data_IF_922953837376
#
_entry.id   IF_922953837376
#
_cell.length_a   1.000
_cell.length_b   1.000
_cell.length_c   1.000
_cell.angle_alpha   90.00
_cell.angle_beta   90.00
_cell.angle_gamma   90.00
#
_symmetry.space_group_name_H-M   'P 1'
#
loop_
_entity.id
_entity.type
_entity.pdbx_description
1 polymer ?
#
# COMPACT_ATOMS: atom_id res chain seq x y z
N UNK A 1 8.72 -1.17 -35.28
CA UNK A 1 9.75 -1.79 -34.09
C UNK A 1 9.80 -2.92 -34.62
N UNK A 2 11.28 -3.22 -34.31
CA UNK A 2 11.66 -4.68 -34.22
C UNK A 2 10.62 -5.64 -33.45
N UNK A 3 10.94 -7.26 -34.22
CA UNK A 3 10.15 -8.51 -33.39
C UNK A 3 10.88 -8.74 -31.86
N UNK A 4 12.20 -8.40 -31.46
CA UNK A 4 12.40 -7.88 -30.09
C UNK A 4 11.93 -6.95 -29.67
N UNK A 5 11.85 -5.85 -29.51
CA UNK A 5 11.46 -5.02 -29.03
C UNK A 5 9.94 -4.96 -29.22
N UNK A 6 9.33 -5.79 -29.84
CA UNK A 6 7.78 -6.04 -29.66
C UNK A 6 7.25 -7.19 -28.81
N UNK A 7 8.68 -8.14 -28.37
CA UNK A 7 8.42 -8.89 -27.73
C UNK A 7 8.90 -8.80 -26.29
N UNK A 8 9.87 -7.83 -26.02
CA UNK A 8 10.00 -7.47 -24.78
C UNK A 8 9.07 -6.21 -23.83
N UNK A 9 8.36 -5.62 -25.12
CA UNK A 9 7.01 -4.98 -24.65
C UNK A 9 5.93 -5.79 -23.95
N UNK A 10 5.39 -7.20 -24.95
CA UNK A 10 4.95 -7.79 -24.49
C UNK A 10 4.99 -8.85 -23.11
N UNK A 11 6.15 -9.09 -22.82
CA UNK A 11 6.75 -9.23 -21.94
C UNK A 11 6.72 -8.16 -20.51
N UNK A 12 7.17 -7.05 -20.94
CA UNK A 12 7.21 -5.95 -19.98
C UNK A 12 5.75 -6.06 -19.72
N UNK A 13 4.54 -5.41 -20.07
CA UNK A 13 3.25 -5.60 -19.68
C UNK A 13 2.48 -6.60 -19.09
N UNK A 14 3.17 -7.86 -19.71
CA UNK A 14 2.39 -9.49 -19.36
C UNK A 14 2.96 -9.17 -17.68
N UNK A 15 4.54 -9.12 -17.42
CA UNK A 15 5.19 -9.39 -16.03
C UNK A 15 4.45 -8.04 -15.12
N UNK A 16 4.67 -7.07 -15.63
CA UNK A 16 3.81 -5.84 -15.22
C UNK A 16 2.25 -6.17 -14.47
N UNK A 17 1.33 -6.82 -15.51
CA UNK A 17 0.14 -6.96 -14.94
C UNK A 17 0.24 -8.06 -14.14
N UNK A 18 1.03 -9.33 -13.86
CA UNK A 18 1.16 -10.62 -13.26
C UNK A 18 1.51 -10.29 -11.97
N UNK A 19 2.90 -9.83 -11.60
CA UNK A 19 3.55 -9.25 -10.74
C UNK A 19 2.51 -8.86 -9.79
N UNK A 20 1.97 -6.98 -10.16
CA UNK A 20 0.97 -6.49 -9.48
C UNK A 20 -0.35 -7.17 -9.09
N UNK A 21 -0.53 -8.49 -9.68
CA UNK A 21 -1.98 -8.72 -9.53
C UNK A 21 -1.60 -10.00 -8.27
N UNK A 22 -0.88 -10.76 -8.63
CA UNK A 22 -0.08 -11.65 -7.51
C UNK A 22 0.52 -11.33 -6.05
N UNK A 23 0.96 -10.29 -6.15
CA UNK A 23 1.62 -9.10 -5.15
C UNK A 23 0.43 -8.31 -4.27
N UNK A 24 0.43 -9.49 -3.14
CA UNK A 24 -1.05 -8.53 -2.18
C UNK A 24 -0.51 -7.77 -1.50
N UNK A 25 0.97 -7.20 -1.15
CA UNK A 25 1.21 -5.76 -0.86
C UNK A 25 1.43 -4.75 -1.84
N UNK A 26 0.90 -5.18 -3.13
CA UNK A 26 0.73 -3.87 -3.97
C UNK A 26 -0.29 -3.16 -4.05
N UNK A 27 -1.70 -3.51 -3.21
CA UNK A 27 -3.22 -3.18 -3.19
C UNK A 27 -3.73 -2.99 -1.92
N UNK A 28 -3.62 -4.45 -1.56
CA UNK A 28 -3.90 -4.73 -0.20
C UNK A 28 -3.70 -3.19 1.07
N UNK A 29 -2.31 -2.87 1.36
CA UNK A 29 -2.10 -2.01 2.44
C UNK A 29 -3.03 -0.54 1.64
N UNK A 30 -3.17 -0.36 0.61
CA UNK A 30 -3.66 0.49 0.13
C UNK A 30 -5.80 0.65 0.69
N UNK A 31 -6.09 -0.59 0.03
CA UNK A 31 -7.13 -1.02 0.48
C UNK A 31 -7.72 -0.92 1.49
N UNK A 32 -7.01 -1.44 2.80
CA UNK A 32 -7.17 -1.52 4.45
C UNK A 32 -7.04 -0.23 4.53
N UNK A 33 -5.72 0.46 4.18
CA UNK A 33 -5.81 1.91 4.91
C UNK A 33 -6.74 2.71 4.67
N UNK A 34 -7.25 3.04 3.06
CA UNK A 34 -8.43 3.37 2.54
C UNK A 34 -9.83 3.10 3.64
N UNK A 35 -9.94 1.99 3.61
CA UNK A 35 -11.15 1.15 4.34
C UNK A 35 -11.40 2.04 5.86
N UNK A 36 -10.07 1.80 6.90
CA UNK A 36 -9.84 1.88 8.05
C UNK A 36 -10.08 3.44 8.39
N UNK A 37 -9.33 4.49 7.54
CA UNK A 37 -9.22 5.45 7.67
C UNK A 37 -10.18 6.58 6.90
N UNK A 38 -11.16 5.96 6.30
CA UNK A 38 -12.12 6.47 5.31
C UNK A 38 -11.72 7.53 4.40
N UNK A 39 -10.97 6.54 3.47
CA UNK A 39 -10.35 7.82 2.59
C UNK A 39 -11.36 8.06 1.32
N UNK A 40 -11.73 8.78 0.95
CA UNK A 40 -11.98 9.39 -0.64
C UNK A 40 -11.34 8.85 -1.23
N UNK A 41 -12.24 8.36 -2.26
CA UNK A 41 -11.55 7.83 -4.05
C UNK A 41 -11.05 8.73 -4.05
N UNK A 42 -10.46 9.72 -4.41
CA UNK A 42 -9.42 10.48 -4.77
C UNK A 42 -8.38 10.49 -4.32
N UNK A 43 -8.20 10.24 -3.08
CA UNK A 43 -7.38 10.37 -2.22
C UNK A 43 -6.23 9.20 -2.08
N UNK A 44 -7.79 7.93 -2.10
CA UNK A 44 -6.88 6.57 -2.44
C UNK A 44 -6.04 6.99 -3.73
N UNK A 45 -6.89 6.78 -5.00
CA UNK A 45 -6.16 7.04 -6.09
C UNK A 45 -4.63 7.39 -6.07
N UNK A 46 -4.65 8.68 -5.60
CA UNK A 46 -3.76 9.91 -5.57
C UNK A 46 -2.33 9.19 -4.63
N UNK A 47 -2.66 8.85 -3.55
CA UNK A 47 -1.23 8.09 -2.62
C UNK A 47 -1.31 6.56 -3.40
N UNK A 48 -2.03 5.92 -4.19
CA UNK A 48 -1.74 4.44 -4.78
C UNK A 48 -1.00 5.01 -5.96
N UNK A 49 -1.43 5.88 -6.56
CA UNK A 49 -0.32 6.73 -8.24
C UNK A 49 1.38 7.25 -7.47
N UNK A 50 1.12 7.91 -6.68
CA UNK A 50 2.39 8.51 -6.13
C UNK A 50 3.37 7.43 -5.46
N UNK A 51 2.77 6.13 -4.92
CA UNK A 51 3.33 5.14 -4.34
C UNK A 51 4.11 4.23 -5.27
N UNK A 52 3.23 3.66 -6.46
CA UNK A 52 3.40 3.16 -7.66
C UNK A 52 4.29 3.89 -8.24
N UNK A 53 4.58 5.34 -8.24
CA UNK A 53 5.87 6.10 -9.20
C UNK A 53 6.75 5.83 -8.69
N UNK A 54 6.26 6.10 -7.15
CA UNK A 54 7.97 5.98 -6.13
C UNK A 54 8.67 4.63 -6.20
N UNK A 55 7.89 3.52 -6.33
CA UNK A 55 8.42 2.35 -6.46
C UNK A 55 8.68 1.89 -7.52
N UNK A 56 8.00 2.33 -9.10
CA UNK A 56 8.88 1.94 -10.44
C UNK A 56 10.26 2.73 -10.32
N UNK A 57 9.99 4.05 -10.16
CA UNK A 57 11.13 5.21 -10.50
C UNK A 57 12.23 4.63 -9.54
N UNK A 58 12.43 4.33 -8.40
CA UNK A 58 13.61 3.73 -7.46
C UNK A 58 13.92 2.82 -8.39
N UNK A 59 13.29 1.58 -8.55
CA UNK A 59 13.86 0.46 -9.17
C UNK A 59 14.62 1.18 -10.78
N UNK A 60 13.98 2.21 -11.58
CA UNK A 60 14.77 2.53 -12.86
C UNK A 60 15.56 3.62 -12.61
N UNK A 61 15.67 4.12 -11.47
CA UNK A 61 16.74 4.68 -11.28
C UNK A 61 17.82 4.11 -11.06
N UNK A 62 17.73 3.44 -9.90
CA UNK A 62 18.96 2.06 -9.83
C UNK A 62 19.57 0.98 -10.86
N UNK A 63 18.39 0.69 -11.94
CA UNK A 63 18.83 0.21 -13.01
C UNK A 63 19.60 0.65 -14.00
N UNK A 64 19.28 2.32 -14.05
CA UNK A 64 20.23 3.35 -14.85
C UNK A 64 21.51 3.61 -14.18
N UNK A 65 21.66 3.84 -13.04
CA UNK A 65 22.71 3.78 -12.40
C UNK A 65 23.74 2.24 -12.57
N UNK A 66 23.45 1.25 -12.62
CA UNK A 66 23.34 0.04 -12.51
C UNK A 66 24.47 -0.24 -13.88
N UNK A 67 23.57 0.13 -15.48
CA UNK A 67 23.72 0.58 -16.55
C UNK A 67 24.89 1.25 -16.81
N UNK A 68 24.96 2.46 -16.72
CA UNK A 68 25.87 3.36 -16.57
C UNK A 68 27.42 2.97 -16.03
N UNK A 69 27.25 2.73 -15.15
CA UNK A 69 28.55 2.29 -14.36
C UNK A 69 29.06 0.20 -14.83
N UNK A 70 28.52 0.20 -15.35
CA UNK A 70 28.97 -1.38 -16.09
C UNK A 70 28.17 -2.55 -14.99
N UNK A 71 27.74 -2.21 -13.96
CA UNK A 71 27.55 -3.33 -13.06
C UNK A 71 26.44 -4.34 -13.37
N UNK A 72 27.17 -5.80 -13.20
CA UNK A 72 26.81 -7.14 -13.76
C UNK A 72 25.32 -6.92 -13.45
N UNK A 73 24.20 -7.74 -13.25
CA UNK A 73 22.84 -8.10 -13.00
C UNK A 73 22.75 -8.43 -12.03
N UNK A 74 23.62 -9.80 -11.55
CA UNK A 74 23.39 -10.46 -10.16
C UNK A 74 23.88 -8.93 -9.16
N UNK A 75 24.68 -8.22 -8.88
CA UNK A 75 24.65 -6.97 -7.88
C UNK A 75 23.68 -6.24 -7.81
N UNK A 76 22.97 -5.96 -9.25
CA UNK A 76 21.73 -4.91 -8.98
C UNK A 76 20.65 -5.67 -8.35
N UNK A 77 20.30 -7.05 -8.98
CA UNK A 77 19.28 -8.03 -8.04
C UNK A 77 19.96 -8.40 -6.77
N UNK A 78 20.98 -7.82 -5.91
CA UNK A 78 21.34 -8.08 -4.42
C UNK A 78 20.65 -7.20 -4.05
N UNK A 79 20.97 -5.63 -4.41
CA UNK A 79 20.20 -4.34 -4.13
C UNK A 79 19.05 -4.49 -3.86
N UNK A 80 18.18 -5.16 -5.07
CA UNK A 80 16.66 -4.72 -4.88
C UNK A 80 15.97 -6.12 -4.13
N UNK A 81 17.35 -7.05 -3.98
CA UNK A 81 16.50 -8.42 -2.74
C UNK A 81 16.88 -7.90 -1.39
N UNK A 82 17.80 -6.81 -1.31
CA UNK A 82 17.90 -6.21 0.38
C UNK A 82 16.99 -5.23 0.57
N UNK A 83 16.75 -4.20 -0.61
CA UNK A 83 15.11 -3.21 -0.57
C UNK A 83 14.04 -3.83 -0.60
N UNK A 84 13.83 -5.32 -0.67
CA UNK A 84 12.87 -6.10 -0.87
C UNK A 84 12.42 -6.67 0.90
N UNK A 85 13.51 -7.05 1.23
CA UNK A 85 13.75 -7.56 2.62
C UNK A 85 13.45 -6.59 3.63
N UNK A 86 14.11 -5.07 3.05
CA UNK A 86 13.90 -3.71 3.73
C UNK A 86 12.24 -3.67 4.19
N UNK A 87 11.55 -3.74 2.65
CA UNK A 87 10.27 -3.46 2.79
C UNK A 87 9.25 -4.08 3.22
N UNK A 88 9.32 -5.46 3.51
CA UNK A 88 8.93 -6.98 3.87
C UNK A 88 8.89 -5.94 5.87
N UNK A 89 10.27 -5.91 6.52
CA UNK A 89 10.30 -5.66 7.43
C UNK A 89 9.45 -4.51 7.96
N UNK A 90 9.68 -3.79 7.02
CA UNK A 90 8.72 -2.17 7.20
C UNK A 90 7.23 -2.49 7.31
N UNK A 91 6.55 -3.17 6.13
CA UNK A 91 5.70 -3.63 6.44
C UNK A 91 4.86 -4.45 7.53
N UNK A 92 5.67 -5.39 7.66
CA UNK A 92 5.34 -6.16 9.27
C UNK A 92 5.46 -5.05 10.48
N UNK A 93 6.80 -4.33 10.55
CA UNK A 93 6.71 -3.18 11.84
C UNK A 93 5.37 -2.58 11.62
N UNK A 94 4.77 -1.77 10.24
CA UNK A 94 4.12 -1.05 10.38
C UNK A 94 2.64 -1.71 10.42
N UNK A 95 2.32 -2.50 10.39
CA UNK A 95 1.05 -3.71 10.16
C UNK A 95 1.03 -4.32 11.81
N UNK A 96 2.09 -4.45 12.40
CA UNK A 96 1.47 -4.83 13.93
C UNK A 96 2.02 -3.87 14.65
N UNK A 97 2.31 -2.50 14.79
CA UNK A 97 2.07 -1.44 15.44
C UNK A 97 0.63 -0.86 15.22
N UNK A 98 0.64 -0.84 13.87
CA UNK A 98 -1.13 -0.53 13.69
C UNK A 98 -2.05 -1.83 14.14
N UNK A 99 -1.66 -2.82 14.40
CA UNK A 99 -3.24 -3.62 14.33
C UNK A 99 -3.33 -3.44 15.80
N UNK A 100 -1.58 -3.51 17.00
CA UNK A 100 -1.89 -3.56 18.41
C UNK A 100 -2.58 -2.09 18.73
N UNK A 101 -2.27 -0.94 18.36
CA UNK A 101 -2.67 -0.02 18.23
C UNK A 101 -4.42 0.70 18.13
N UNK A 102 -4.66 -0.38 17.06
CA UNK A 102 -5.84 -0.72 16.68
C UNK A 102 -6.94 -0.88 17.44
N UNK A 103 -6.13 -2.20 18.30
CA UNK A 103 -7.14 -3.16 19.29
C UNK A 103 -6.87 -2.97 20.67
N UNK A 104 -5.58 -1.48 20.83
CA UNK A 104 -5.99 -1.31 22.22
C UNK A 104 -7.42 0.67 21.71
N UNK A 105 -7.30 0.93 21.04
CA UNK A 105 -8.51 1.81 20.06
C UNK A 105 -9.98 0.65 20.73
N UNK A 106 -9.94 -0.41 20.00
CA UNK A 106 -11.30 -1.01 20.04
C UNK A 106 -11.90 -1.54 21.78
N UNK A 107 -10.55 -1.92 22.13
CA UNK A 107 -10.96 -2.27 23.59
C UNK A 107 -10.85 -0.46 24.16
N UNK A 108 -10.37 0.36 24.45
CA UNK A 108 -11.01 1.09 25.21
C UNK A 108 -12.47 2.00 24.81
N UNK A 109 -12.98 1.66 23.36
CA UNK A 109 -14.26 2.09 22.76
C UNK A 109 -15.15 0.83 23.24
N UNK A 110 -15.43 0.84 24.32
CA UNK A 110 -16.12 -0.17 24.43
C UNK A 110 -17.63 0.70 24.98
N UNK A 111 -18.89 0.71 24.29
CA UNK A 111 -19.38 1.04 24.52
C UNK A 111 -20.38 0.96 25.97
N UNK A 112 -20.65 1.73 26.99
CA UNK A 112 -20.59 1.67 28.11
C UNK A 112 -22.50 2.32 28.56
N UNK A 113 -23.41 1.30 29.49
CA UNK A 113 -24.38 2.17 29.93
C UNK A 113 -24.41 2.62 31.11
N UNK A 114 -25.13 3.99 30.99
CA UNK A 114 -25.05 4.51 32.70
C UNK A 114 -26.64 5.32 33.08
N UNK A 115 -26.97 5.12 34.25
CA UNK A 115 -28.20 5.37 34.08
C UNK A 115 -28.24 6.90 34.89
N UNK A 116 -29.09 8.34 34.26
CA UNK A 116 -29.13 9.06 34.71
C UNK A 116 -30.22 9.54 35.37
N UNK A 117 -30.52 10.42 36.43
CA UNK A 117 -31.44 10.60 37.12
C UNK A 117 -31.40 11.93 36.93
N UNK A 118 -32.72 12.63 35.99
CA UNK A 118 -32.91 13.81 36.12
C UNK A 118 -33.82 14.62 37.01
N UNK A 119 -33.83 15.71 38.02
CA UNK A 119 -34.22 16.38 38.51
C UNK A 119 -35.71 16.78 38.73
N UNK A 120 -36.72 16.58 37.24
CA UNK A 120 -37.74 16.82 37.24
C UNK A 120 -38.61 15.43 36.13
N UNK A 121 -37.51 14.39 35.78
CA UNK A 121 -38.46 13.15 34.98
C UNK A 121 -37.60 11.57 35.22
N UNK A 122 -39.07 10.83 34.83
CA UNK A 122 -38.31 9.55 35.10
C UNK A 122 -36.89 8.51 34.52
N UNK A 123 -36.54 8.03 34.97
CA UNK A 123 -35.40 7.38 35.24
C UNK A 123 -35.65 6.83 33.63
N UNK A 124 -34.33 7.50 32.57
CA UNK A 124 -34.27 6.26 31.26
C UNK A 124 -32.97 5.74 30.64
N UNK A 125 -32.36 5.00 29.89
CA UNK A 125 -31.17 4.07 29.99
C UNK A 125 -30.83 4.94 28.40
N UNK A 126 -29.66 5.42 28.69
CA UNK A 126 -29.32 5.74 27.20
C UNK A 126 -27.90 4.91 26.98
N UNK A 127 -27.70 4.32 25.88
CA UNK A 127 -26.56 3.55 25.14
C UNK A 127 -25.60 4.74 24.72
N UNK A 128 -24.61 5.10 25.48
CA UNK A 128 -23.61 5.92 25.66
C UNK A 128 -22.07 5.03 24.51
N UNK A 129 -21.66 6.39 23.56
CA UNK A 129 -20.35 5.64 22.90
C UNK A 129 -19.26 7.38 23.28
N UNK A 130 -18.49 7.29 24.12
CA UNK A 130 -17.73 8.41 23.69
C UNK A 130 -17.15 8.76 22.95
N UNK A 131 -17.90 9.02 22.31
CA UNK A 131 -16.70 9.68 20.43
C UNK A 131 -17.20 11.04 20.42
N UNK A 132 -17.94 12.11 21.34
CA UNK A 132 -18.40 13.69 21.21
C UNK A 132 -18.87 13.86 22.16
N UNK A 133 -18.47 13.91 23.69
CA UNK A 133 -18.81 14.87 24.72
C UNK A 133 -17.64 14.97 25.53
N UNK A 134 -16.42 15.41 25.67
CA UNK A 134 -16.09 15.93 26.47
C UNK A 134 -15.46 17.55 25.76
N UNK A 135 -15.37 18.00 25.84
CA UNK A 135 -15.05 19.63 26.06
C UNK A 135 -14.39 19.96 24.32
N UNK A 136 -15.07 20.99 23.76
CA UNK A 136 -15.06 21.42 23.01
C UNK A 136 -13.35 22.95 23.67
N UNK A 137 -12.37 22.52 23.44
CA UNK A 137 -11.36 23.26 23.34
C UNK A 137 -9.80 22.54 22.40
N UNK A 138 -9.68 23.28 21.40
CA UNK A 138 -8.81 23.68 20.70
C UNK A 138 -8.65 23.25 18.92
N UNK A 139 -8.73 24.17 18.26
CA UNK A 139 -8.19 24.34 16.99
C UNK A 139 -7.51 23.44 16.53
N UNK A 140 -7.87 21.99 16.21
CA UNK A 140 -6.93 21.08 15.62
C UNK A 140 -6.92 21.09 14.36
N UNK A 141 -6.19 21.79 13.94
CA UNK A 141 -5.25 21.44 12.49
C UNK A 141 -5.20 20.16 12.62
N UNK A 142 -5.83 19.51 11.87
CA UNK A 142 -5.72 17.83 11.64
C UNK A 142 -4.50 17.62 11.16
N UNK A 143 -3.96 17.19 12.31
CA UNK A 143 -2.71 16.42 12.61
C UNK A 143 -2.06 15.53 11.00
N UNK A 144 -1.25 15.90 10.38
CA UNK A 144 -1.66 15.38 9.43
C UNK A 144 -1.22 13.88 9.23
N UNK A 145 -2.21 12.51 8.99
CA UNK A 145 -2.23 11.06 9.23
C UNK A 145 -0.78 10.87 8.37
N UNK A 146 -0.06 10.17 9.19
CA UNK A 146 1.27 9.05 8.83
C UNK A 146 1.62 8.63 8.02
N UNK A 147 0.14 7.78 8.20
CA UNK A 147 0.15 6.49 7.19
C UNK A 147 0.43 6.47 5.42
N UNK A 148 -0.03 7.33 4.98
CA UNK A 148 0.26 7.55 3.38
C UNK A 148 1.50 7.73 3.40
N UNK A 149 2.46 8.65 4.42
CA UNK A 149 4.00 8.67 4.41
C UNK A 149 4.60 7.21 4.55
N UNK A 150 4.19 6.71 5.89
CA UNK A 150 4.71 5.37 5.97
C UNK A 150 4.25 4.50 4.80
N UNK A 151 3.11 4.47 3.83
CA UNK A 151 3.03 3.79 2.86
C UNK A 151 4.19 3.98 1.78
N UNK A 152 4.52 4.93 1.39
CA UNK A 152 5.05 5.79 0.52
C UNK A 152 6.44 5.61 0.43
N UNK A 153 7.07 5.18 1.98
CA UNK A 153 8.32 5.09 2.45
C UNK A 153 8.85 3.32 2.24
N UNK A 154 7.39 3.01 2.33
CA UNK A 154 7.70 1.43 2.17
C UNK A 154 8.13 1.34 1.16
N UNK A 155 6.84 1.85 0.07
CA UNK A 155 6.74 1.25 -1.89
C UNK A 155 8.32 2.11 -2.11
N UNK A 156 8.33 3.28 -2.26
CA UNK A 156 9.98 3.41 -2.45
C UNK A 156 10.90 2.42 -1.82
N UNK A 157 11.41 1.69 -1.30
CA UNK A 157 12.34 1.19 -0.67
C UNK A 157 11.61 -0.12 -1.30
N UNK A 158 10.39 -1.21 -1.79
CA UNK A 158 9.91 -1.73 -2.61
C UNK A 158 10.90 -2.06 -3.37
N UNK A 159 11.19 -3.36 -3.95
CA UNK A 159 12.04 -3.27 -5.18
C UNK A 159 10.63 -4.21 -6.45
N UNK A 160 11.03 -3.41 -7.63
CA UNK A 160 10.56 -4.08 -8.50
C UNK A 160 11.29 -4.74 -9.22
N UNK A 161 11.47 -5.70 -8.47
CA UNK A 161 12.48 -6.96 -9.08
C UNK A 161 12.62 -7.44 -10.20
N UNK A 162 11.43 -7.78 -11.18
CA UNK A 162 11.18 -8.01 -12.19
C UNK A 162 11.36 -6.96 -13.42
N UNK A 163 12.04 -5.84 -13.30
CA UNK A 163 11.93 -4.07 -13.98
C UNK A 163 13.66 -4.40 -14.62
N UNK A 164 14.50 -4.99 -13.66
CA UNK A 164 16.12 -4.67 -13.82
C UNK A 164 16.03 -6.13 -14.62
N UNK A 165 16.13 -7.16 -14.87
CA UNK A 165 16.06 -7.84 -15.65
C UNK A 165 15.87 -7.82 -17.53
N UNK A 166 14.67 -6.96 -17.60
CA UNK A 166 13.82 -6.22 -18.32
C UNK A 166 14.62 -5.37 -19.45
N UNK A 167 15.09 -4.16 -18.74
CA UNK A 167 15.60 -2.99 -19.22
C UNK A 167 17.17 -3.95 -19.74
N UNK A 168 17.77 -4.65 -18.67
CA UNK A 168 19.23 -4.83 -18.98
C UNK A 168 19.40 -5.07 -20.39
N UNK A 169 18.79 -5.74 -21.53
CA UNK A 169 18.45 -6.05 -22.57
C UNK A 169 18.69 -4.90 -23.33
N UNK A 170 18.02 -3.96 -23.81
CA UNK A 170 17.70 -2.78 -24.10
C UNK A 170 18.39 -1.81 -24.22
N UNK A 171 19.27 -2.33 -23.12
CA UNK A 171 20.34 -1.38 -22.61
C UNK A 171 21.76 -1.92 -22.63
N UNK A 172 21.98 -3.23 -23.04
CA UNK A 172 23.03 -3.85 -23.41
C UNK A 172 22.99 -3.25 -25.27
N UNK A 173 21.78 -3.69 -25.58
CA UNK A 173 21.71 -2.85 -27.28
C UNK A 173 22.21 -1.52 -27.57
N UNK A 174 21.90 -0.58 -26.30
CA UNK A 174 23.03 0.69 -26.24
C UNK A 174 21.42 1.49 -26.96
N UNK A 175 19.86 0.83 -26.75
CA UNK A 175 18.60 1.46 -27.17
C UNK A 175 17.51 1.94 -26.31
N UNK A 176 18.14 3.71 -26.26
CA UNK A 176 17.67 4.44 -25.24
C UNK A 176 16.22 4.36 -25.36
N UNK A 177 15.67 4.18 -26.74
CA UNK A 177 14.43 4.30 -27.19
C UNK A 177 13.62 2.98 -26.58
N UNK A 178 14.54 2.12 -27.03
CA UNK A 178 14.01 0.80 -26.37
C UNK A 178 13.70 0.64 -24.71
N UNK A 179 14.51 1.35 -24.07
CA UNK A 179 14.60 1.21 -22.67
C UNK A 179 13.11 2.46 -21.93
N UNK A 180 12.97 3.46 -22.51
CA UNK A 180 12.22 4.33 -22.44
C UNK A 180 10.84 3.85 -22.62
N UNK A 181 10.44 3.25 -23.68
CA UNK A 181 8.87 2.59 -24.20
C UNK A 181 8.99 1.38 -22.98
N UNK A 182 9.59 -0.01 -23.18
CA UNK A 182 9.67 -1.00 -21.93
C UNK A 182 9.40 -0.36 -20.88
N UNK A 183 10.22 0.58 -19.74
CA UNK A 183 10.05 1.01 -18.44
C UNK A 183 9.07 1.78 -18.89
N UNK A 184 7.92 2.49 -20.02
CA UNK A 184 7.17 2.89 -19.55
C UNK A 184 5.70 2.14 -19.94
N UNK A 185 6.10 1.04 -20.34
CA UNK A 185 4.40 0.32 -20.76
C UNK A 185 4.58 -0.63 -19.74
N UNK A 186 5.70 -0.89 -19.00
CA UNK A 186 5.83 -2.06 -17.67
C UNK A 186 4.98 -0.88 -16.08
N UNK A 187 5.71 0.46 -16.26
CA UNK A 187 5.11 1.33 -15.47
C UNK A 187 3.58 1.34 -15.22
N UNK A 188 3.29 2.06 -16.66
CA UNK A 188 1.87 2.26 -17.31
C UNK A 188 0.65 0.97 -16.91
N UNK A 189 1.13 -0.07 -17.17
CA UNK A 189 0.52 -1.65 -16.65
C UNK A 189 0.84 -1.64 -15.13
N UNK A 190 1.49 -1.75 -14.85
CA UNK A 190 1.66 -1.71 -13.10
C UNK A 190 0.90 -0.87 -12.80
N UNK A 191 0.81 0.68 -12.26
CA UNK A 191 0.08 1.66 -11.70
C UNK A 191 -1.58 1.45 -12.40
N UNK A 192 -1.77 1.67 -13.39
CA UNK A 192 -3.09 0.82 -13.98
C UNK A 192 -3.86 -0.23 -13.28
N UNK A 193 -3.24 -1.40 -13.41
CA UNK A 193 -3.44 -2.65 -12.95
C UNK A 193 -3.32 -2.49 -11.17
N UNK A 194 -2.98 -1.71 -10.32
CA UNK A 194 -2.59 -1.22 -9.13
C UNK A 194 -3.65 -0.45 -8.52
N UNK A 195 -3.86 0.52 -9.39
CA UNK A 195 -4.89 1.23 -9.41
C UNK A 195 -6.55 0.70 -9.47
N UNK A 196 -6.78 -0.17 -10.41
CA UNK A 196 -7.92 -0.64 -10.72
C UNK A 196 -8.12 -1.49 -9.83
N UNK A 197 -7.21 -2.38 -9.15
CA UNK A 197 -7.16 -3.41 -8.61
C UNK A 197 -7.59 -2.60 -6.83
N UNK A 198 -6.78 -1.56 -6.36
CA UNK A 198 -7.23 -1.17 -5.18
C UNK A 198 -8.63 -0.22 -4.97
N UNK A 199 -9.22 0.15 -6.34
CA UNK A 199 -10.14 0.96 -6.43
C UNK A 199 -11.87 -0.01 -6.57
N UNK A 200 -11.93 -1.19 -7.28
CA UNK A 200 -12.50 -2.12 -6.87
C UNK A 200 -12.86 -2.71 -5.84
N UNK A 201 -11.57 -3.51 -5.00
CA UNK A 201 -11.78 -4.10 -3.91
C UNK A 201 -11.92 -2.92 -2.70
N UNK A 202 -11.55 -1.64 -2.88
CA UNK A 202 -12.20 -0.17 -2.03
C UNK A 202 -13.82 -0.91 -2.21
N UNK A 203 -14.58 -0.46 -3.87
CA UNK A 203 -15.83 -0.58 -3.92
C UNK A 203 -16.54 -2.05 -3.35
N UNK A 204 -15.78 -2.82 -3.23
CA UNK A 204 -16.44 -4.24 -2.93
C UNK A 204 -16.60 -4.21 -1.00
N UNK A 205 -15.56 -3.95 -0.50
CA UNK A 205 -15.83 -3.51 0.72
C UNK A 205 -16.73 -2.28 1.18
N UNK A 206 -17.41 -2.19 0.48
CA UNK A 206 -18.34 -0.72 0.68
C UNK A 206 -19.68 -1.44 0.97
N UNK A 207 -19.93 -2.17 0.15
CA UNK A 207 -21.08 -3.50 -0.03
C UNK A 207 -21.57 -4.31 1.54
N UNK A 208 -20.07 -4.44 1.96
CA UNK A 208 -20.48 -5.47 3.15
C UNK A 208 -20.90 -4.96 4.48
N UNK A 209 -22.20 -5.02 5.04
CA UNK A 209 -22.07 -4.42 6.31
C UNK A 209 -21.74 -5.14 7.48
N UNK A 210 -20.61 -4.46 7.86
CA UNK A 210 -19.41 -4.85 8.43
C UNK A 210 -19.76 -4.38 10.46
N UNK A 211 -21.29 -3.74 10.37
CA UNK A 211 -21.75 -2.88 11.42
C UNK A 211 -20.87 -3.32 12.87
N UNK A 212 -20.50 -4.83 12.96
CA UNK A 212 -19.93 -5.34 14.14
C UNK A 212 -18.78 -5.44 13.93
N UNK A 213 -18.25 -5.37 12.90
CA UNK A 213 -16.72 -5.04 12.62
C UNK A 213 -16.11 -3.78 12.48
N UNK A 214 -16.79 -2.53 12.60
CA UNK A 214 -16.56 -0.92 13.01
C UNK A 214 -15.84 -1.01 13.70
N UNK A 215 -15.99 -1.49 14.51
CA UNK A 215 -14.67 -1.39 15.60
C UNK A 215 -13.63 -1.58 15.40
N UNK A 216 -13.66 -2.48 15.05
CA UNK A 216 -11.69 -3.43 14.82
C UNK A 216 -11.22 -3.18 13.10
N UNK A 217 -12.03 -2.16 12.72
CA UNK A 217 -11.08 -1.85 11.54
C UNK A 217 -9.57 -1.39 11.54
N UNK A 218 -9.15 -0.63 12.36
CA UNK A 218 -7.71 -0.62 12.00
C UNK A 218 -7.18 -1.38 12.45
N UNK A 219 -7.40 -2.23 13.62
CA UNK A 219 -7.00 -3.87 13.70
C UNK A 219 -6.76 -4.54 12.75
N UNK A 220 -8.58 -4.87 11.83
CA UNK A 220 -8.56 -5.67 11.09
C UNK A 220 -7.60 -5.31 9.93
N UNK A 221 -7.20 -3.87 9.37
CA UNK A 221 -6.18 -3.46 8.16
C UNK A 221 -4.54 -3.78 8.83
N UNK A 222 -4.13 -3.33 10.51
CA UNK A 222 -3.07 -4.11 10.86
C UNK A 222 -2.64 -5.13 10.38
N UNK A 223 -3.64 -6.06 10.74
CA UNK A 223 -3.53 -7.49 10.82
C UNK A 223 -2.92 -8.01 9.34
N UNK A 224 -4.01 -7.68 8.19
CA UNK A 224 -3.87 -7.89 6.91
C UNK A 224 -2.74 -7.18 6.29
N UNK A 225 -2.14 -6.14 6.70
CA UNK A 225 -0.87 -5.41 6.34
C UNK A 225 0.26 -6.53 6.95
N UNK A 226 0.01 -7.04 7.91
CA UNK A 226 1.13 -7.81 8.98
C UNK A 226 1.51 -8.52 7.71
N UNK A 227 0.29 -9.71 7.52
CA UNK A 227 0.21 -10.86 7.11
C UNK A 227 0.98 -10.99 5.88
N UNK A 228 0.89 -9.49 5.09
CA UNK A 228 1.26 -9.28 3.58
C UNK A 228 2.89 -9.25 3.95
N UNK A 229 3.33 -8.69 4.76
CA UNK A 229 4.63 -8.38 5.11
C UNK A 229 5.43 -10.02 5.57
N UNK A 230 4.25 -10.66 6.30
CA UNK A 230 5.29 -12.03 6.75
C UNK A 230 5.09 -12.70 5.40
N UNK A 231 3.87 -12.91 4.53
CA UNK A 231 3.94 -13.41 3.83
C UNK A 231 5.24 -13.63 2.63
N UNK A 232 5.71 -12.05 2.11
CA UNK A 232 6.36 -11.51 1.78
C UNK A 232 8.07 -12.33 1.82
N UNK A 233 8.11 -12.26 3.69
CA UNK A 233 9.37 -12.09 4.11
C UNK A 233 9.84 -14.05 4.16
N UNK A 234 8.42 -15.11 4.48
CA UNK A 234 8.71 -16.25 4.59
C UNK A 234 8.21 -16.97 3.83
N UNK A 235 7.14 -16.97 2.54
CA UNK A 235 6.98 -17.20 1.27
C UNK A 235 7.31 -16.78 0.36
N UNK A 236 8.79 -16.09 0.23
CA UNK A 236 8.96 -15.25 -1.02
C UNK A 236 7.75 -15.19 -1.90
N UNK A 237 6.80 -14.27 -1.66
CA UNK A 237 5.94 -13.95 -2.44
C UNK A 237 5.69 -12.18 -2.88
#
# INVERSE_FOLDING_TARGET
MTAELNALIITAASIGFFHTILGPDHYLPFVMMSWARKWSGVKTALITVLCGLGHIGSSVVLGLIGVSVGIAVNKLEFVESFRGNLAAWLLIAFGLVYFVWGLRRACRNRPHVHSHTHTSEAAHIHTHSHQREHTHVHNDKTKPSVAPWALFVIFVFGPCEPLIPILMYPAAQKSFLGLVVVAGVFGVVTISTMLGVVLLSRAGVSFVPLTRLQRFTHAIAGATILLCGLAIQFLGL
#
